data_IF_878263275080
#
_entry.id   IF_878263275080
#
_cell.length_a   1.000
_cell.length_b   1.000
_cell.length_c   1.000
_cell.angle_alpha   90.00
_cell.angle_beta   90.00
_cell.angle_gamma   90.00
#
_symmetry.space_group_name_H-M   'P 1'
#
loop_
_entity.id
_entity.type
_entity.pdbx_description
1 polymer ?
#
# COMPACT_ATOMS: atom_id res chain seq x y z
N UNK A 1 -45.65 101.42 10.75
CA UNK A 1 -44.72 100.71 10.60
C UNK A 1 -44.83 100.05 9.60
N UNK A 2 -44.17 100.24 9.02
CA UNK A 2 -44.09 99.93 7.23
C UNK A 2 -42.98 99.96 6.57
N UNK A 3 -41.50 99.85 7.57
CA UNK A 3 -40.32 99.96 6.65
C UNK A 3 -39.05 98.74 6.98
N UNK A 4 -39.72 97.70 7.79
CA UNK A 4 -38.76 96.82 8.50
C UNK A 4 -38.83 95.23 7.75
N UNK A 5 -39.64 95.25 6.61
CA UNK A 5 -39.95 93.78 6.01
C UNK A 5 -38.89 93.94 4.67
N UNK A 6 -39.02 94.88 3.99
CA UNK A 6 -37.02 94.16 3.15
C UNK A 6 -35.90 94.02 3.36
N UNK A 7 -35.68 93.92 4.89
CA UNK A 7 -34.34 93.88 5.55
C UNK A 7 -33.96 93.20 6.07
N UNK A 8 -35.55 92.22 6.54
CA UNK A 8 -35.06 90.91 6.71
C UNK A 8 -35.19 89.54 5.88
N UNK A 9 -35.99 90.41 4.48
CA UNK A 9 -36.12 88.96 3.31
C UNK A 9 -34.94 88.99 3.05
N UNK A 10 -33.81 90.16 2.58
CA UNK A 10 -32.73 90.59 2.01
C UNK A 10 -31.30 89.54 3.15
N UNK A 11 -31.69 89.77 4.43
CA UNK A 11 -30.89 88.72 5.22
C UNK A 11 -31.00 87.54 4.92
N UNK A 12 -32.27 87.17 5.27
CA UNK A 12 -32.41 85.58 4.82
C UNK A 12 -32.59 85.09 3.43
N UNK A 13 -32.63 85.64 2.41
CA UNK A 13 -32.18 85.37 1.32
C UNK A 13 -30.70 85.09 1.32
N UNK A 14 -29.81 86.01 1.76
CA UNK A 14 -28.13 86.07 1.62
C UNK A 14 -27.78 84.71 2.49
N UNK A 15 -28.45 84.25 3.73
CA UNK A 15 -28.38 83.58 4.50
C UNK A 15 -28.73 82.58 4.12
N UNK A 16 -29.55 81.96 3.38
CA UNK A 16 -29.87 80.95 2.86
C UNK A 16 -29.03 80.58 1.46
N UNK A 17 -28.70 81.32 0.37
CA UNK A 17 -27.44 81.48 -0.54
C UNK A 17 -25.95 80.89 0.05
N UNK A 18 -25.78 81.49 1.56
CA UNK A 18 -24.38 81.22 2.40
C UNK A 18 -24.80 79.50 2.46
N UNK A 19 -25.63 79.44 3.11
CA UNK A 19 -26.02 77.75 3.38
C UNK A 19 -25.77 77.18 2.67
N UNK A 20 -26.41 77.35 1.21
CA UNK A 20 -26.32 76.39 0.09
C UNK A 20 -24.96 76.49 -0.42
N UNK A 21 -24.40 77.31 -0.25
CA UNK A 21 -22.87 77.57 -1.21
C UNK A 21 -21.79 76.68 -0.28
N UNK A 22 -21.62 76.57 0.98
CA UNK A 22 -21.42 76.13 2.06
C UNK A 22 -21.54 74.61 2.10
N UNK A 23 -22.34 73.75 1.88
CA UNK A 23 -23.48 72.72 1.66
C UNK A 23 -22.49 72.06 0.58
N UNK A 24 -22.61 73.08 -1.00
CA UNK A 24 -22.30 72.55 -1.99
C UNK A 24 -20.71 72.43 -2.07
N UNK A 25 -19.80 72.99 -1.60
CA UNK A 25 -18.85 72.57 -1.39
C UNK A 25 -18.35 71.84 -0.17
N UNK A 26 -19.10 71.82 0.88
CA UNK A 26 -18.80 70.26 1.97
C UNK A 26 -18.84 69.50 0.61
N UNK A 27 -19.73 68.65 0.82
CA UNK A 27 -20.20 67.64 -0.59
C UNK A 27 -19.30 67.63 -1.19
N UNK A 28 -18.98 68.45 -2.28
CA UNK A 28 -17.21 68.45 -3.28
C UNK A 28 -16.32 67.97 -2.39
N UNK A 29 -16.01 68.51 -1.50
CA UNK A 29 -14.73 67.75 -0.65
C UNK A 29 -15.33 66.76 -0.52
N UNK A 30 -16.08 66.06 0.29
CA UNK A 30 -16.48 64.71 0.72
C UNK A 30 -15.98 63.78 -0.21
N UNK A 31 -16.98 64.10 -1.49
CA UNK A 31 -16.59 63.23 -2.83
C UNK A 31 -14.95 62.94 -3.07
N UNK A 32 -14.30 63.94 -2.87
CA UNK A 32 -12.83 63.83 -3.60
C UNK A 32 -12.18 63.16 -2.69
N UNK A 33 -12.11 63.38 -1.41
CA UNK A 33 -11.84 62.57 -0.19
C UNK A 33 -12.01 61.23 -0.37
N UNK A 34 -13.68 60.73 -0.28
CA UNK A 34 -13.80 59.11 -0.38
C UNK A 34 -13.20 58.75 -1.95
N UNK A 35 -12.98 59.55 -2.56
CA UNK A 35 -12.27 58.68 -3.80
C UNK A 35 -10.78 58.93 -3.75
N UNK A 36 -10.33 59.61 -3.21
CA UNK A 36 -8.86 59.60 -2.48
C UNK A 36 -8.49 58.63 -1.62
N UNK A 37 -9.46 58.35 -0.51
CA UNK A 37 -9.37 57.01 0.11
C UNK A 37 -9.58 55.92 -0.31
N UNK A 38 -10.60 55.67 -1.38
CA UNK A 38 -10.61 54.33 -2.24
C UNK A 38 -9.19 53.83 -2.93
N UNK A 39 -8.99 54.94 -3.96
CA UNK A 39 -7.88 54.92 -4.69
C UNK A 39 -6.40 54.69 -3.42
N UNK A 40 -6.33 54.91 -2.72
CA UNK A 40 -4.92 54.71 -1.51
C UNK A 40 -5.14 53.02 -1.04
N UNK A 41 -6.55 52.93 -1.22
CA UNK A 41 -7.08 51.30 -0.86
C UNK A 41 -6.63 50.26 -1.77
N UNK A 42 -6.88 50.80 -2.90
CA UNK A 42 -6.46 49.77 -4.17
C UNK A 42 -5.42 50.03 -4.50
N UNK A 43 -4.78 50.65 -4.06
CA UNK A 43 -2.80 50.92 -4.70
C UNK A 43 -2.91 50.16 -3.48
N UNK A 44 -2.86 50.05 -2.44
CA UNK A 44 -2.22 48.96 -1.27
C UNK A 44 -2.49 47.60 -1.65
N UNK A 45 -3.88 47.13 -2.17
CA UNK A 45 -4.72 46.15 -2.24
C UNK A 45 -3.69 45.43 -3.83
N UNK A 46 -3.45 46.53 -4.67
CA UNK A 46 -2.16 45.94 -5.59
C UNK A 46 -1.27 46.03 -5.85
N UNK A 47 -0.57 46.42 -4.92
CA UNK A 47 0.69 46.24 -4.14
C UNK A 47 0.80 44.99 -3.28
N UNK A 48 0.17 44.52 -2.30
CA UNK A 48 0.00 43.41 -1.89
C UNK A 48 -0.36 42.55 -2.52
N UNK A 49 -1.42 42.45 -3.64
CA UNK A 49 -1.00 41.20 -4.99
C UNK A 49 -0.09 41.20 -5.41
N UNK A 50 0.61 42.24 -5.84
CA UNK A 50 2.05 42.24 -7.02
C UNK A 50 3.01 41.50 -5.93
N UNK A 51 3.14 41.90 -4.49
CA UNK A 51 4.35 41.66 -3.62
C UNK A 51 4.04 40.05 -3.16
N UNK A 52 2.65 39.44 -3.18
CA UNK A 52 2.52 37.93 -2.57
C UNK A 52 2.46 36.94 -3.58
N UNK A 53 2.26 37.66 -4.93
CA UNK A 53 1.76 36.60 -6.12
C UNK A 53 0.18 35.89 -6.23
N UNK A 54 -0.56 36.59 -5.25
CA UNK A 54 -1.50 36.09 -4.83
C UNK A 54 -2.87 37.23 -5.57
N UNK A 55 -3.89 36.90 -5.78
CA UNK A 55 -5.58 37.41 -6.56
C UNK A 55 -5.65 37.79 -5.00
N UNK A 56 -6.00 36.88 -4.24
CA UNK A 56 -6.67 36.80 -2.64
C UNK A 56 -6.02 36.81 -1.49
N UNK A 57 -5.35 37.84 -1.40
CA UNK A 57 -3.77 37.95 -0.65
C UNK A 57 -4.61 37.79 1.17
N UNK A 58 -5.82 38.61 1.77
CA UNK A 58 -6.31 38.48 2.19
C UNK A 58 -7.61 37.45 2.48
N UNK A 59 -7.72 36.90 3.62
CA UNK A 59 -9.11 36.30 4.22
C UNK A 59 -10.35 36.51 3.92
N UNK A 60 -10.75 37.99 3.89
CA UNK A 60 -11.93 38.75 3.49
C UNK A 60 -11.57 39.47 1.97
N UNK A 61 -10.80 38.89 1.24
CA UNK A 61 -10.87 39.06 -0.52
C UNK A 61 -11.60 37.69 -1.03
N UNK A 62 -12.90 38.27 -1.38
CA UNK A 62 -13.72 36.87 -2.18
C UNK A 62 -13.60 35.52 -1.18
N UNK A 63 -13.70 35.52 -0.30
CA UNK A 63 -13.95 34.17 0.90
C UNK A 63 -14.33 33.07 0.14
N UNK A 64 -15.13 33.02 -0.84
CA UNK A 64 -15.48 31.45 -1.58
C UNK A 64 -14.21 31.39 -2.19
N UNK A 65 -13.74 32.03 -3.05
CA UNK A 65 -12.44 31.73 -3.51
C UNK A 65 -11.12 31.66 -2.83
N UNK A 66 -11.03 31.57 -1.51
CA UNK A 66 -10.23 31.34 -0.77
C UNK A 66 -10.50 30.52 -0.25
N UNK A 67 -11.65 30.11 0.24
CA UNK A 67 -11.72 28.29 -0.02
C UNK A 67 -11.76 27.63 -0.91
N UNK A 68 -11.73 28.06 -2.05
CA UNK A 68 -11.82 26.67 -2.90
C UNK A 68 -10.42 26.65 -3.36
N UNK A 69 -9.85 28.00 -2.85
CA UNK A 69 -8.26 27.55 -2.79
C UNK A 69 -7.74 26.91 -1.69
N UNK A 70 -7.77 27.00 -0.70
CA UNK A 70 -7.95 25.75 0.10
C UNK A 70 -8.27 24.47 0.02
N UNK A 71 -9.27 24.46 -0.85
CA UNK A 71 -9.56 23.06 -0.75
C UNK A 71 -8.51 22.40 -1.83
N UNK A 72 -8.55 23.04 -2.96
CA UNK A 72 -7.34 22.71 -3.85
C UNK A 72 -5.93 22.37 -3.56
N UNK A 73 -5.80 23.29 -2.70
CA UNK A 73 -4.25 23.24 -1.96
C UNK A 73 -4.40 21.75 -0.87
N UNK A 74 -5.33 21.52 -0.23
CA UNK A 74 -5.41 20.14 0.60
C UNK A 74 -5.62 18.69 -0.15
N UNK A 75 -6.07 18.87 -1.20
CA UNK A 75 -6.34 18.16 -3.02
C UNK A 75 -5.20 17.37 -2.81
N UNK A 76 -4.27 18.47 -3.48
CA UNK A 76 -3.02 18.99 -4.11
C UNK A 76 -1.88 17.81 -3.04
N UNK A 77 -2.06 18.44 -1.87
CA UNK A 77 -0.59 18.20 -0.62
C UNK A 77 -1.21 16.44 -0.72
N UNK A 78 -2.54 16.20 -0.56
CA UNK A 78 -3.32 14.89 0.11
C UNK A 78 -2.84 13.92 -1.19
N UNK A 79 -3.26 14.05 -2.20
CA UNK A 79 -2.11 13.32 -3.51
C UNK A 79 -1.11 13.14 -3.79
N UNK A 80 -0.24 14.08 -3.39
CA UNK A 80 0.85 14.24 -2.94
C UNK A 80 1.71 12.93 -2.39
N UNK A 81 0.81 13.20 -1.25
CA UNK A 81 1.50 12.29 -0.07
C UNK A 81 1.00 10.60 -0.46
N UNK A 82 -0.52 10.55 -0.87
CA UNK A 82 -0.66 9.48 -1.43
C UNK A 82 0.42 9.05 -2.43
N UNK A 83 0.89 9.21 -3.58
CA UNK A 83 1.57 8.91 -4.61
C UNK A 83 2.89 8.69 -4.12
N UNK A 84 3.41 9.15 -2.69
CA UNK A 84 4.84 8.72 -1.90
C UNK A 84 4.44 7.93 -1.35
N UNK A 85 2.95 7.16 -0.37
CA UNK A 85 2.45 6.17 0.33
C UNK A 85 2.69 4.66 -1.03
N UNK A 86 2.23 4.99 -1.68
CA UNK A 86 2.03 3.93 -3.18
C UNK A 86 3.20 3.86 -3.69
N UNK A 87 4.58 4.78 -4.03
CA UNK A 87 5.43 3.96 -4.65
C UNK A 87 6.08 3.55 -3.01
N UNK A 88 6.01 3.57 -1.88
CA UNK A 88 6.38 2.13 -0.85
C UNK A 88 5.99 1.27 -0.79
N UNK A 89 4.49 1.18 -1.19
CA UNK A 89 3.87 -0.25 -1.58
C UNK A 89 4.52 -1.13 -2.89
N UNK A 90 4.91 -0.07 -3.76
CA UNK A 90 5.29 -1.08 -5.29
C UNK A 90 6.37 -1.44 -4.45
N UNK A 91 7.77 -1.04 -3.91
CA UNK A 91 8.44 -1.21 -3.23
C UNK A 91 8.42 -2.31 -2.33
N UNK A 92 7.08 -2.65 -2.03
CA UNK A 92 7.14 -3.81 -0.93
C UNK A 92 7.05 -5.01 -2.00
N UNK A 93 5.84 -4.57 -2.88
CA UNK A 93 5.27 -5.68 -3.89
C UNK A 93 6.55 -6.40 -4.58
N UNK A 94 7.54 -5.32 -5.17
CA UNK A 94 8.58 -5.40 -5.69
C UNK A 94 9.64 -6.80 -5.16
N UNK A 95 9.78 -6.63 -3.90
CA UNK A 95 10.84 -7.67 -3.10
C UNK A 95 9.53 -8.38 -2.77
N UNK A 96 8.40 -8.60 -2.48
CA UNK A 96 8.09 -9.82 -2.45
C UNK A 96 7.90 -10.85 -3.51
N UNK A 97 7.81 -10.11 -4.83
CA UNK A 97 7.91 -11.08 -6.49
C UNK A 97 9.44 -11.32 -6.10
N UNK A 98 10.64 -11.07 -6.31
CA UNK A 98 12.11 -11.18 -6.34
C UNK A 98 12.29 -12.06 -4.77
N UNK A 99 10.99 -12.23 -3.74
CA UNK A 99 11.56 -13.15 -2.73
C UNK A 99 10.41 -14.38 -3.29
N UNK A 100 9.74 -14.48 -3.77
CA UNK A 100 8.75 -15.47 -4.79
C UNK A 100 9.43 -16.08 -5.91
N UNK A 101 10.51 -15.39 -6.77
CA UNK A 101 11.43 -15.81 -7.81
C UNK A 101 12.54 -16.40 -6.88
N UNK A 102 12.96 -16.40 -6.28
CA UNK A 102 14.30 -16.90 -5.48
C UNK A 102 13.49 -18.52 -4.44
N UNK A 103 12.64 -18.44 -3.87
CA UNK A 103 11.35 -19.71 -3.56
C UNK A 103 11.41 -20.32 -4.87
N UNK A 104 11.12 -20.93 -5.70
CA UNK A 104 10.80 -21.00 -7.16
C UNK A 104 12.49 -21.57 -7.68
N UNK A 105 13.41 -20.09 -7.40
CA UNK A 105 14.51 -20.96 -7.98
C UNK A 105 15.07 -22.42 -6.66
N UNK A 106 14.81 -22.23 -5.91
CA UNK A 106 14.86 -23.30 -4.54
C UNK A 106 14.51 -24.75 -4.75
N UNK A 107 13.03 -24.29 -5.23
CA UNK A 107 12.16 -25.69 -5.91
C UNK A 107 12.59 -26.16 -7.44
N UNK A 108 13.38 -25.24 -8.25
CA UNK A 108 14.00 -25.55 -9.30
C UNK A 108 14.97 -26.55 -8.91
N UNK A 109 16.00 -26.00 -8.06
CA UNK A 109 16.97 -27.00 -7.57
C UNK A 109 16.80 -28.20 -6.71
N UNK A 110 15.72 -27.90 -5.83
CA UNK A 110 14.77 -29.36 -4.89
C UNK A 110 14.46 -30.18 -6.16
N UNK A 111 13.98 -29.73 -7.57
CA UNK A 111 13.41 -31.07 -8.49
C UNK A 111 14.57 -31.79 -9.37
N UNK A 112 15.51 -30.86 -9.04
CA UNK A 112 16.71 -31.79 -9.95
C UNK A 112 17.20 -32.55 -8.86
N UNK A 113 17.01 -32.26 -7.54
CA UNK A 113 18.30 -33.43 -6.73
C UNK A 113 16.76 -34.61 -6.67
N UNK A 114 15.84 -34.39 -6.86
CA UNK A 114 14.38 -35.24 -6.80
C UNK A 114 14.81 -36.32 -8.30
N UNK A 115 14.95 -35.89 -9.51
CA UNK A 115 15.18 -36.24 -10.25
C UNK A 115 16.69 -37.13 -10.57
N UNK A 116 17.64 -36.56 -9.91
CA UNK A 116 19.02 -37.30 -9.49
C UNK A 116 18.46 -38.40 -8.36
N UNK A 117 18.03 -37.94 -7.74
CA UNK A 117 17.95 -39.28 -6.31
C UNK A 117 17.23 -40.70 -6.73
N UNK A 118 16.47 -40.30 -7.75
CA UNK A 118 15.34 -41.41 -8.60
C UNK A 118 16.26 -42.68 -9.15
N UNK A 119 17.53 -42.56 -9.48
CA UNK A 119 18.20 -43.53 -10.69
C UNK A 119 18.57 -44.30 -9.54
N UNK A 120 18.35 -45.21 -10.50
CA UNK A 120 18.77 -46.78 -9.37
C UNK A 120 20.07 -46.60 -9.32
N UNK A 121 21.26 -46.21 -10.32
CA UNK A 121 22.69 -46.63 -10.31
C UNK A 121 23.28 -45.87 -9.49
N UNK A 122 22.65 -45.15 -8.15
CA UNK A 122 23.24 -43.72 -7.14
C UNK A 122 23.57 -45.22 -5.94
N UNK A 123 24.54 -45.33 -5.74
CA UNK A 123 25.16 -45.87 -4.08
C UNK A 123 24.50 -44.97 -3.57
N UNK A 124 24.63 -45.85 -1.92
CA UNK A 124 23.81 -45.83 -0.72
C UNK A 124 24.47 -44.30 -0.66
N UNK A 125 25.75 -44.11 -0.34
CA UNK A 125 26.18 -42.77 -0.25
C UNK A 125 26.14 -41.42 -1.04
N UNK A 126 25.49 -41.97 -2.25
CA UNK A 126 25.14 -40.60 -3.16
C UNK A 126 23.97 -40.40 -2.91
N UNK A 127 22.93 -41.38 -2.58
CA UNK A 127 21.95 -40.86 -1.58
C UNK A 127 21.56 -39.85 -0.52
N UNK A 128 22.70 -40.50 0.03
CA UNK A 128 23.04 -39.62 1.72
C UNK A 128 23.05 -38.38 1.51
N UNK A 129 23.96 -38.12 0.44
CA UNK A 129 24.68 -36.75 -0.23
C UNK A 129 23.66 -36.08 -0.59
N UNK A 130 22.68 -36.48 -1.58
CA UNK A 130 21.44 -36.17 -2.74
C UNK A 130 20.37 -35.55 -1.39
N UNK A 131 20.57 -36.74 -0.18
CA UNK A 131 19.11 -36.31 0.70
C UNK A 131 19.63 -34.88 1.98
N UNK A 132 20.83 -34.80 2.06
CA UNK A 132 21.30 -33.81 2.88
C UNK A 132 21.20 -32.19 2.16
N UNK A 133 21.51 -32.58 1.01
CA UNK A 133 21.49 -31.14 0.08
C UNK A 133 19.79 -30.54 -0.38
N UNK A 134 19.18 -31.83 -0.23
CA UNK A 134 18.00 -31.75 -0.35
C UNK A 134 17.09 -30.65 0.72
N UNK A 135 17.78 -31.04 1.98
CA UNK A 135 16.97 -31.03 3.48
C UNK A 135 17.25 -29.30 3.63
N UNK A 136 18.58 -29.18 3.10
CA UNK A 136 19.35 -27.96 3.21
C UNK A 136 18.58 -26.58 2.40
N UNK A 137 18.05 -26.90 1.32
CA UNK A 137 17.62 -26.59 -0.08
C UNK A 137 16.26 -26.03 0.32
N UNK A 138 15.61 -27.14 1.39
CA UNK A 138 14.12 -27.23 1.64
C UNK A 138 14.07 -26.35 3.43
N UNK A 139 15.34 -26.29 4.16
CA UNK A 139 15.63 -25.37 5.12
C UNK A 139 15.59 -24.08 5.00
N UNK A 140 16.29 -23.85 3.71
CA UNK A 140 16.43 -22.23 3.33
C UNK A 140 15.62 -21.64 2.22
N UNK A 141 14.36 -22.92 1.88
CA UNK A 141 13.15 -22.46 1.26
C UNK A 141 12.32 -21.85 2.87
N UNK A 142 11.87 -22.64 3.43
CA UNK A 142 11.55 -22.44 5.06
C UNK A 142 11.99 -21.04 5.39
N UNK A 143 12.96 -21.19 5.39
CA UNK A 143 13.57 -19.64 5.98
C UNK A 143 13.27 -18.37 5.15
N UNK A 144 13.39 -18.34 4.09
CA UNK A 144 13.45 -17.43 3.33
C UNK A 144 11.61 -17.11 3.28
N UNK A 145 10.75 -17.81 2.82
CA UNK A 145 9.52 -17.98 3.34
C UNK A 145 8.78 -17.52 4.78
N UNK A 146 9.46 -17.71 5.65
CA UNK A 146 8.92 -17.25 6.82
C UNK A 146 9.49 -16.01 7.50
N UNK A 147 10.69 -15.44 7.07
CA UNK A 147 11.95 -14.92 7.63
C UNK A 147 11.62 -13.41 6.65
N UNK A 148 10.93 -13.11 5.67
CA UNK A 148 11.18 -12.56 4.34
C UNK A 148 10.21 -11.03 5.09
N UNK A 149 10.57 -10.09 5.02
CA UNK A 149 10.05 -8.84 6.01
C UNK A 149 10.69 -7.70 5.01
N UNK A 150 9.81 -6.70 5.20
CA UNK A 150 9.88 -5.40 4.57
C UNK A 150 9.55 -4.31 5.66
N UNK A 151 10.43 -3.63 5.74
CA UNK A 151 10.50 -2.55 6.74
C UNK A 151 10.01 -2.96 8.26
N UNK A 152 10.15 -4.14 8.60
CA UNK A 152 9.92 -4.96 9.51
C UNK A 152 8.78 -5.36 9.94
N UNK A 153 7.90 -5.56 8.53
CA UNK A 153 6.85 -5.72 8.41
C UNK A 153 6.44 -6.65 7.53
N UNK A 154 5.71 -8.45 7.74
CA UNK A 154 6.17 -9.35 7.01
C UNK A 154 5.13 -9.13 6.12
N UNK A 155 5.90 -9.99 4.57
CA UNK A 155 5.67 -10.00 3.68
C UNK A 155 4.18 -10.52 2.82
N UNK A 156 4.53 -12.18 3.94
CA UNK A 156 3.12 -12.82 3.22
C UNK A 156 2.40 -12.62 4.69
N UNK A 157 1.01 -11.93 3.94
CA UNK A 157 -0.11 -11.90 4.96
C UNK A 157 -1.14 -12.98 4.94
N UNK A 158 -1.95 -13.18 5.91
CA UNK A 158 -3.20 -14.28 6.06
C UNK A 158 -4.00 -14.41 5.16
N UNK A 159 -3.91 -12.83 4.35
CA UNK A 159 -4.93 -13.21 3.42
C UNK A 159 -4.69 -11.86 2.56
N UNK A 160 -4.86 -12.43 1.26
CA UNK A 160 -4.25 -11.16 -0.55
C UNK A 160 -5.36 -10.21 -0.55
N UNK A 161 -4.45 -8.90 -0.30
CA UNK A 161 -5.12 -7.78 -0.36
C UNK A 161 -5.71 -7.31 1.30
N UNK A 162 -5.29 -7.79 2.37
CA UNK A 162 -5.82 -7.40 3.46
C UNK A 162 -5.78 -6.28 4.11
N UNK A 163 -4.18 -5.66 3.60
CA UNK A 163 -3.39 -4.07 3.20
C UNK A 163 -3.93 -2.63 2.79
N UNK A 164 -4.01 -1.75 3.00
CA UNK A 164 -4.85 -0.77 2.29
C UNK A 164 -3.74 0.56 1.96
N UNK A 165 -3.60 1.37 1.26
CA UNK A 165 -2.53 2.17 1.02
C UNK A 165 -3.93 3.46 0.36
N UNK A 166 -3.96 4.69 1.65
CA UNK A 166 -4.42 5.64 1.02
C UNK A 166 -3.92 6.95 -0.17
N UNK A 167 -4.74 6.73 -1.68
CA UNK A 167 -4.10 7.69 -2.65
C UNK A 167 -4.04 9.30 -2.39
N UNK A 168 -4.64 9.35 -1.36
CA UNK A 168 -4.43 10.65 -0.33
C UNK A 168 -5.61 11.59 -1.34
N UNK A 169 -6.79 11.26 -2.25
CA UNK A 169 -7.96 11.55 -2.44
C UNK A 169 -8.90 10.88 -1.79
N UNK A 170 -10.39 11.72 -1.68
CA UNK A 170 -11.55 11.50 -0.86
C UNK A 170 -11.62 9.73 -1.34
N UNK A 171 -12.00 9.14 -0.33
CA UNK A 171 -12.22 7.67 -0.62
C UNK A 171 -11.08 6.63 -1.45
N UNK A 172 -10.43 7.41 -1.86
CA UNK A 172 -9.21 6.61 -3.04
C UNK A 172 -8.29 5.99 -1.97
N UNK A 173 -8.79 4.66 -1.31
CA UNK A 173 -7.84 3.95 -1.31
C UNK A 173 -7.77 2.43 -1.79
N UNK A 174 -6.72 1.58 -2.02
CA UNK A 174 -6.32 0.50 -3.00
C UNK A 174 -5.59 -0.46 -1.65
N UNK A 175 -6.05 -1.81 -1.98
CA UNK A 175 -5.86 -2.91 -1.28
C UNK A 175 -4.64 -3.29 -2.17
N UNK A 176 -4.04 -4.17 -1.27
CA UNK A 176 -2.51 -4.71 -1.90
C UNK A 176 -2.53 -5.59 -0.33
N UNK A 177 -1.30 -6.48 -0.74
CA UNK A 177 -0.68 -7.92 0.16
C UNK A 177 -0.35 -8.80 -0.37
N UNK A 178 0.36 -9.69 -0.17
CA UNK A 178 0.76 -11.15 -0.99
C UNK A 178 0.43 -12.21 -0.18
N UNK A 179 -0.84 -12.80 -0.31
CA UNK A 179 -1.70 -14.42 0.81
C UNK A 179 0.03 -14.92 1.36
N UNK A 180 -0.22 -15.52 2.25
CA UNK A 180 0.65 -16.73 2.51
C UNK A 180 0.61 -18.30 1.37
N UNK A 181 1.91 -18.46 1.66
CA UNK A 181 1.59 -19.71 0.52
C UNK A 181 1.90 -21.13 1.26
N UNK A 182 1.14 -21.67 1.32
CA UNK A 182 1.23 -23.30 2.21
C UNK A 182 2.06 -23.60 1.26
N UNK A 183 2.92 -24.47 1.85
CA UNK A 183 3.95 -25.45 1.47
C UNK A 183 4.14 -26.70 2.55
N UNK A 184 3.07 -27.24 3.07
CA UNK A 184 2.88 -28.03 3.86
C UNK A 184 3.24 -29.56 3.26
N UNK A 185 2.91 -29.31 2.21
CA UNK A 185 3.31 -30.86 1.70
C UNK A 185 4.49 -30.91 1.33
N UNK A 186 5.47 -30.14 1.18
CA UNK A 186 6.85 -30.24 1.12
C UNK A 186 7.27 -31.12 2.33
N UNK A 187 6.93 -30.83 3.40
CA UNK A 187 7.39 -31.33 5.36
C UNK A 187 6.68 -32.21 5.50
N UNK A 188 5.55 -32.59 4.76
CA UNK A 188 4.48 -33.82 5.72
C UNK A 188 3.27 -33.04 6.48
N UNK A 189 2.26 -33.42 6.59
CA UNK A 189 0.91 -32.87 7.18
C UNK A 189 0.91 -33.53 8.62
N UNK A 190 2.10 -34.69 8.92
CA UNK A 190 1.92 -34.94 10.20
C UNK A 190 3.19 -34.16 11.21
N UNK A 191 3.35 -33.37 10.43
CA UNK A 191 4.67 -32.46 11.31
C UNK A 191 3.85 -30.94 11.35
N UNK A 192 3.43 -30.96 12.48
CA UNK A 192 3.02 -29.22 12.97
C UNK A 192 4.17 -28.10 12.76
N UNK A 193 4.27 -27.44 11.96
CA UNK A 193 5.08 -26.71 11.61
C UNK A 193 5.08 -25.72 13.26
N UNK A 194 5.03 -25.95 13.86
CA UNK A 194 5.13 -25.37 15.63
C UNK A 194 6.27 -24.51 15.86
N UNK A 195 7.52 -24.84 15.58
CA UNK A 195 8.59 -23.99 15.37
C UNK A 195 8.79 -22.86 15.15
N UNK A 196 9.45 -21.89 15.85
CA UNK A 196 10.00 -20.45 15.25
C UNK A 196 11.35 -20.56 14.25
N UNK A 197 11.56 -19.74 13.82
CA UNK A 197 12.83 -19.95 13.04
C UNK A 197 13.74 -20.37 13.06
N UNK A 198 14.07 -21.19 14.13
CA UNK A 198 15.28 -21.55 14.49
C UNK A 198 15.17 -23.06 15.31
N UNK A 199 14.17 -23.90 14.89
CA UNK A 199 13.78 -25.58 15.07
C UNK A 199 14.15 -26.12 14.18
N UNK A 200 15.67 -26.22 13.93
CA UNK A 200 15.96 -27.29 12.49
C UNK A 200 15.54 -28.32 12.55
N UNK A 201 15.03 -29.10 13.48
CA UNK A 201 14.34 -30.66 13.86
C UNK A 201 13.24 -30.80 12.68
N UNK A 202 12.52 -29.60 12.88
CA UNK A 202 10.83 -29.84 12.21
C UNK A 202 11.03 -29.64 10.89
N UNK A 203 12.00 -29.31 10.17
CA UNK A 203 11.86 -29.32 8.57
C UNK A 203 12.75 -30.30 7.83
N UNK A 204 11.98 -31.25 8.17
CA UNK A 204 12.66 -32.48 7.69
C UNK A 204 11.71 -32.65 5.92
N UNK A 205 12.16 -33.10 5.02
CA UNK A 205 11.18 -33.05 3.69
C UNK A 205 10.54 -34.41 4.44
N UNK A 206 9.19 -34.31 3.62
CA UNK A 206 8.26 -35.65 3.68
C UNK A 206 8.83 -36.58 3.27
N UNK A 207 9.41 -36.19 1.41
CA UNK A 207 9.42 -37.76 0.70
C UNK A 207 10.90 -37.06 0.43
N UNK A 208 12.02 -37.75 0.59
CA UNK A 208 13.34 -37.84 0.35
C UNK A 208 13.73 -38.65 -1.13
N UNK A 209 14.36 -37.76 -1.83
CA UNK A 209 14.29 -38.40 -3.19
C UNK A 209 15.13 -39.94 -2.87
N UNK A 210 15.29 -40.29 -2.55
CA UNK A 210 15.97 -41.68 -2.25
C UNK A 210 15.81 -42.93 -0.75
N UNK A 211 14.28 -42.42 -0.46
CA UNK A 211 13.97 -43.31 0.69
C UNK A 211 13.84 -44.98 0.47
N UNK A 212 14.29 -45.01 -0.57
CA UNK A 212 14.64 -46.89 -1.33
C UNK A 212 15.81 -47.06 -0.62
N UNK A 213 16.40 -46.52 0.17
CA UNK A 213 17.82 -47.43 0.75
C UNK A 213 18.02 -47.14 1.89
N UNK A 214 17.93 -48.66 2.67
CA UNK A 214 18.67 -48.66 3.50
C UNK A 214 17.14 -48.87 4.45
N UNK A 215 16.67 -50.05 4.86
CA UNK A 215 15.10 -49.92 5.95
C UNK A 215 15.05 -49.50 7.01
N UNK A 216 14.81 -47.58 6.44
CA UNK A 216 14.06 -47.11 7.73
C UNK A 216 13.27 -47.65 8.21
N UNK A 217 13.12 -47.63 9.46
CA UNK A 217 11.92 -48.05 9.64
C UNK A 217 10.76 -47.19 10.35
N UNK A 218 9.80 -47.47 9.59
CA UNK A 218 8.82 -46.83 9.55
C UNK A 218 7.79 -47.32 9.81
N UNK A 219 7.05 -46.59 11.30
CA UNK A 219 6.55 -46.52 12.27
C UNK A 219 5.60 -45.62 13.04
N UNK A 220 5.20 -45.94 14.28
CA UNK A 220 4.40 -45.04 14.76
C UNK A 220 4.81 -44.31 15.84
N UNK A 221 6.24 -45.11 16.36
CA UNK A 221 7.50 -44.62 17.17
C UNK A 221 8.32 -44.20 16.85
N UNK A 222 8.76 -44.02 15.38
CA UNK A 222 10.01 -43.81 14.98
C UNK A 222 10.10 -42.33 14.15
N UNK A 223 11.45 -42.01 14.00
CA UNK A 223 11.54 -40.11 13.79
C UNK A 223 10.78 -40.33 12.05
N UNK A 224 9.99 -41.83 11.48
CA UNK A 224 9.74 -41.35 9.89
C UNK A 224 8.33 -42.02 10.39
N UNK A 225 7.25 -41.09 10.31
CA UNK A 225 5.92 -42.08 10.21
C UNK A 225 5.71 -41.69 8.86
N UNK A 226 4.75 -42.92 8.44
CA UNK A 226 4.15 -43.52 7.38
C UNK A 226 3.45 -42.38 6.78
N UNK A 227 3.80 -41.76 5.64
CA UNK A 227 2.54 -40.50 4.95
C UNK A 227 1.52 -41.21 3.96
N UNK A 228 0.25 -40.36 4.02
CA UNK A 228 -1.02 -40.96 3.07
C UNK A 228 -0.28 -40.35 1.63
N UNK A 229 -1.34 -41.49 1.03
CA UNK A 229 -0.72 -41.31 -0.95
C UNK A 229 0.45 -41.60 -1.15
N UNK A 230 1.53 -42.38 -0.06
CA UNK A 230 2.58 -42.58 -0.46
C UNK A 230 2.58 -44.49 -0.51
N UNK A 231 2.96 -45.18 -1.75
CA UNK A 231 3.39 -46.28 -1.85
C UNK A 231 4.43 -47.21 -0.76
N UNK A 232 4.10 -47.88 -0.08
CA UNK A 232 5.10 -48.74 0.92
C UNK A 232 5.66 -50.23 0.37
N UNK A 233 6.54 -50.72 0.40
CA UNK A 233 7.15 -52.71 0.33
C UNK A 233 7.31 -52.55 1.79
N UNK A 234 7.13 -53.80 1.93
CA UNK A 234 7.35 -54.54 3.00
C UNK A 234 8.41 -55.25 3.54
N UNK A 235 9.48 -54.86 4.30
CA UNK A 235 11.01 -55.24 4.35
C UNK A 235 11.06 -56.15 5.18
N UNK A 236 10.40 -55.89 6.45
CA UNK A 236 10.37 -56.64 7.65
C UNK A 236 8.91 -56.90 8.35
N UNK A 237 9.05 -58.03 8.43
CA UNK A 237 7.36 -58.32 9.69
C UNK A 237 7.52 -57.87 11.34
N UNK A 238 8.88 -57.26 11.49
CA UNK A 238 9.35 -57.34 12.44
C UNK A 238 8.98 -58.60 14.15
N UNK A 239 9.81 -58.73 14.94
CA UNK A 239 9.67 -59.68 15.46
C UNK A 239 9.07 -59.20 16.88
N UNK A 240 7.84 -58.99 17.71
CA UNK A 240 7.50 -58.77 18.96
C UNK A 240 8.40 -60.19 19.94
N UNK A 241 9.12 -59.73 20.55
CA UNK A 241 9.46 -60.46 21.93
C UNK A 241 9.90 -62.19 21.49
N UNK A 242 10.41 -62.07 20.10
CA UNK A 242 11.07 -63.37 20.24
C UNK A 242 10.19 -64.36 19.14
N UNK A 243 8.46 -64.08 18.73
CA UNK A 243 7.97 -64.45 18.89
C UNK A 243 6.94 -64.20 17.27
N UNK A 244 7.29 -65.26 16.35
CA UNK A 244 6.70 -64.74 14.98
C UNK A 244 5.26 -64.62 14.75
N UNK A 245 4.04 -64.62 16.08
CA UNK A 245 2.94 -64.54 15.41
C UNK A 245 1.93 -63.67 15.60
N UNK A 246 2.62 -62.82 15.74
CA UNK A 246 1.71 -61.48 16.63
C UNK A 246 1.88 -60.38 15.48
N UNK A 247 2.15 -60.53 14.12
CA UNK A 247 2.22 -59.29 12.98
C UNK A 247 0.63 -59.68 12.53
N UNK A 248 -0.42 -60.78 12.98
CA UNK A 248 -1.74 -60.62 12.53
C UNK A 248 -2.41 -59.76 12.92
N UNK A 249 -1.84 -59.18 14.01
CA UNK A 249 -3.27 -57.88 14.54
C UNK A 249 -2.51 -56.37 14.04
N UNK A 250 -1.42 -55.82 13.54
CA UNK A 250 -0.37 -54.87 13.67
C UNK A 250 -0.60 -55.36 12.09
N UNK A 251 -0.56 -55.94 11.29
CA UNK A 251 -0.73 -56.21 10.16
C UNK A 251 -2.09 -56.02 9.45
N UNK A 252 -3.04 -56.52 10.30
CA UNK A 252 -4.46 -56.25 9.74
C UNK A 252 -4.96 -54.44 9.82
N UNK A 253 -4.41 -53.76 11.02
CA UNK A 253 -4.41 -52.42 11.16
C UNK A 253 -4.05 -51.82 10.11
N UNK A 254 -2.80 -52.24 9.47
CA UNK A 254 -2.19 -51.25 8.05
C UNK A 254 -3.22 -51.35 7.44
N UNK A 255 -3.33 -52.87 7.03
CA UNK A 255 -4.84 -53.60 5.86
C UNK A 255 -5.97 -52.75 6.11
N UNK A 256 -6.22 -52.27 7.31
CA UNK A 256 -7.67 -51.75 7.40
C UNK A 256 -7.31 -50.26 7.05
N UNK A 257 -6.27 -49.87 6.63
CA UNK A 257 -5.88 -47.90 6.73
C UNK A 257 -5.35 -48.00 4.99
N UNK A 258 -5.61 -48.94 4.70
CA UNK A 258 -4.52 -49.11 2.99
C UNK A 258 -5.29 -49.63 2.08
N UNK A 259 -5.02 -49.31 0.61
CA UNK A 259 -5.71 -49.96 -0.34
C UNK A 259 -5.15 -51.21 -0.90
N UNK A 260 -5.06 -51.95 0.59
CA UNK A 260 -4.05 -53.57 -0.10
C UNK A 260 -5.03 -54.47 0.08
N UNK A 261 -5.90 -55.44 -0.63
CA UNK A 261 -6.60 -56.10 -1.17
C UNK A 261 -6.37 -57.45 -0.19
N UNK A 262 -4.86 -58.01 0.01
CA UNK A 262 -4.83 -59.06 0.22
C UNK A 262 -5.32 -59.19 1.73
N UNK A 263 -5.61 -60.51 2.00
CA UNK A 263 -5.99 -61.15 3.58
C UNK A 263 -4.75 -61.18 4.52
N UNK A 264 -3.52 -60.89 3.95
CA UNK A 264 -2.12 -61.19 4.88
C UNK A 264 -0.93 -60.04 4.53
N UNK A 265 -0.65 -59.32 5.23
CA UNK A 265 0.14 -58.55 4.67
C UNK A 265 2.10 -59.58 4.47
N UNK A 266 2.73 -59.88 3.31
CA UNK A 266 3.85 -60.48 3.23
C UNK A 266 4.85 -59.97 2.97
N UNK A 267 6.14 -59.97 3.26
CA UNK A 267 7.70 -59.10 3.06
C UNK A 267 7.67 -59.19 1.67
N UNK A 268 7.24 -58.33 1.10
CA UNK A 268 7.69 -57.72 -0.66
C UNK A 268 6.30 -57.01 -1.05
N UNK A 269 5.31 -57.58 -0.09
CA UNK A 269 4.25 -56.78 -0.49
C UNK A 269 3.77 -55.21 -0.92
N UNK A 270 3.22 -54.60 -1.77
CA UNK A 270 3.24 -53.17 -1.76
C UNK A 270 2.21 -52.85 -1.05
N UNK A 271 1.65 -51.69 -0.67
CA UNK A 271 0.27 -50.68 -0.38
C UNK A 271 1.08 -49.37 -0.48
N UNK A 272 -0.27 -48.55 -0.54
CA UNK A 272 -0.42 -47.44 -0.48
C UNK A 272 -1.25 -47.10 1.07
N UNK A 273 -0.96 -46.01 1.71
CA UNK A 273 -0.97 -45.58 2.72
C UNK A 273 -2.75 -44.53 2.49
N UNK A 274 -3.74 -45.23 2.69
CA UNK A 274 -4.84 -43.98 2.27
C UNK A 274 -4.83 -42.40 3.08
N UNK A 275 -5.36 -41.73 2.57
CA UNK A 275 -5.33 -40.45 2.85
C UNK A 275 -6.19 -40.21 3.78
N UNK A 276 -7.47 -40.89 4.58
CA UNK A 276 -8.05 -41.03 5.98
C UNK A 276 -7.50 -41.86 7.22
N UNK A 277 -5.94 -42.85 6.83
CA UNK A 277 -5.48 -43.43 7.41
C UNK A 277 -5.22 -42.87 9.16
N UNK A 278 -5.48 -43.04 10.43
CA UNK A 278 -5.01 -42.52 11.41
C UNK A 278 -4.34 -43.44 11.59
N UNK A 279 -3.09 -43.57 10.93
CA UNK A 279 -1.79 -43.95 11.71
C UNK A 279 -1.14 -44.14 13.10
N UNK A 280 -1.76 -42.94 13.66
CA UNK A 280 -1.66 -42.82 15.24
C UNK A 280 -1.84 -43.72 16.03
N UNK A 281 -2.97 -44.76 15.72
CA UNK A 281 -3.66 -46.15 16.43
C UNK A 281 -2.36 -47.37 16.08
N UNK A 282 -1.59 -47.52 15.40
CA UNK A 282 -0.63 -48.58 14.92
C UNK A 282 0.55 -48.77 16.67
N UNK A 283 -0.16 -49.18 17.86
CA UNK A 283 0.01 -49.10 19.00
C UNK A 283 1.85 -49.74 19.00
N UNK A 284 2.90 -48.78 19.00
CA UNK A 284 4.17 -48.98 20.51
C UNK A 284 4.13 -50.81 20.62
N UNK A 285 5.26 -51.14 19.57
CA UNK A 285 5.79 -52.41 19.39
C UNK A 285 5.83 -53.01 18.60
N UNK A 286 5.97 -53.14 16.97
CA UNK A 286 5.73 -53.56 16.16
C UNK A 286 7.04 -53.28 15.70
N UNK A 287 8.18 -53.88 15.55
CA UNK A 287 9.43 -53.71 14.63
C UNK A 287 9.11 -53.82 13.12
N UNK A 288 8.12 -53.05 12.63
CA UNK A 288 7.86 -53.72 10.99
C UNK A 288 8.86 -52.35 10.19
N UNK A 289 9.53 -52.96 8.97
CA UNK A 289 10.05 -52.47 8.30
C UNK A 289 9.34 -51.71 6.79
N UNK A 290 9.21 -50.64 6.44
CA UNK A 290 9.15 -50.53 5.44
C UNK A 290 9.98 -49.72 4.34
N UNK A 291 9.47 -49.89 3.05
CA UNK A 291 10.69 -49.00 2.36
C UNK A 291 9.87 -48.65 1.36
N UNK A 292 9.97 -47.38 0.69
CA UNK A 292 9.28 -46.16 0.15
C UNK A 292 9.44 -46.91 -1.50
N UNK A 293 8.14 -47.41 -2.02
CA UNK A 293 7.96 -47.41 -3.46
C UNK A 293 8.26 -46.73 -4.39
N UNK A 294 9.21 -46.29 -5.09
CA UNK A 294 9.58 -45.07 -5.97
C UNK A 294 8.92 -43.59 -5.10
N UNK A 295 9.90 -42.82 -4.51
CA UNK A 295 9.75 -41.91 -4.13
C UNK A 295 9.79 -40.40 -5.21
N UNK A 296 10.37 -40.62 -6.28
CA UNK A 296 10.33 -39.94 -7.10
C UNK A 296 8.99 -38.58 -7.59
N UNK A 297 7.77 -39.58 -7.55
CA UNK A 297 6.43 -38.76 -7.85
C UNK A 297 6.54 -38.03 -7.04
N UNK A 298 5.93 -38.37 -5.73
CA UNK A 298 5.92 -37.76 -4.67
C UNK A 298 6.31 -36.39 -4.55
N UNK A 299 7.67 -36.76 -4.32
CA UNK A 299 8.47 -35.22 -3.69
C UNK A 299 8.76 -34.39 -5.79
N UNK A 300 8.39 -34.78 -7.10
CA UNK A 300 8.06 -33.86 -7.98
C UNK A 300 6.64 -33.56 -7.51
N UNK A 301 5.72 -34.01 -7.10
CA UNK A 301 4.10 -33.55 -7.10
C UNK A 301 3.74 -32.39 -6.49
N UNK A 302 4.78 -32.90 -4.87
CA UNK A 302 4.03 -31.75 -3.80
C UNK A 302 5.70 -30.22 -4.21
N UNK A 303 6.79 -30.79 -5.44
CA UNK A 303 7.37 -29.53 -5.82
C UNK A 303 6.13 -28.78 -6.86
N UNK A 304 5.89 -29.67 -7.64
CA UNK A 304 4.61 -28.53 -8.94
C UNK A 304 3.39 -28.30 -7.54
N UNK A 305 2.79 -28.67 -6.76
CA UNK A 305 2.01 -28.14 -5.91
C UNK A 305 2.31 -26.63 -5.46
N UNK A 306 3.38 -27.16 -4.90
CA UNK A 306 3.88 -25.59 -3.96
C UNK A 306 4.14 -24.19 -5.04
N UNK A 307 4.79 -25.12 -6.05
CA UNK A 307 5.24 -23.90 -7.30
C UNK A 307 3.97 -23.83 -8.06
N UNK A 308 2.93 -24.16 -8.24
CA UNK A 308 1.73 -23.43 -8.72
C UNK A 308 0.93 -22.43 -7.44
N UNK A 309 1.15 -23.08 -6.29
CA UNK A 309 0.66 -21.65 -5.00
C UNK A 309 1.59 -20.63 -5.39
N UNK A 310 3.16 -20.34 -5.42
CA UNK A 310 3.80 -19.34 -5.87
C UNK A 310 3.72 -18.98 -6.76
N UNK A 311 3.23 -19.72 -8.06
CA UNK A 311 2.97 -18.82 -9.50
C UNK A 311 1.77 -17.73 -9.13
N UNK A 312 0.40 -18.60 -8.50
CA UNK A 312 -0.75 -17.81 -7.84
C UNK A 312 -0.70 -16.17 -7.18
N UNK A 313 0.67 -16.43 -6.06
CA UNK A 313 1.09 -15.35 -5.60
C UNK A 313 1.83 -14.45 -6.30
N UNK A 314 2.74 -14.55 -7.17
CA UNK A 314 3.50 -13.98 -7.96
C UNK A 314 2.63 -13.15 -9.19
N UNK A 315 1.28 -14.19 -9.78
CA UNK A 315 0.20 -13.34 -10.48
C UNK A 315 -0.59 -12.17 -9.71
N UNK A 316 -1.19 -12.69 -8.30
CA UNK A 316 -1.45 -11.56 -7.58
C UNK A 316 -0.72 -10.06 -6.98
N UNK A 317 0.61 -10.40 -7.01
CA UNK A 317 1.78 -9.68 -6.94
C UNK A 317 1.63 -8.48 -7.75
N UNK A 318 2.04 -9.50 -8.63
CA UNK A 318 2.08 -8.91 -10.76
C UNK A 318 1.00 -7.57 -10.83
N UNK A 319 -0.27 -8.35 -10.36
CA UNK A 319 -1.70 -7.66 -11.12
C UNK A 319 -2.05 -6.16 -10.09
N UNK A 320 -1.74 -6.63 -8.28
CA UNK A 320 -1.58 -5.43 -7.60
C UNK A 320 -0.72 -4.36 -7.74
N UNK A 321 0.85 -4.59 -8.11
CA UNK A 321 1.48 -4.15 -8.95
C UNK A 321 0.97 -3.08 -10.17
N UNK A 322 0.80 -3.41 -10.99
CA UNK A 322 0.33 -2.90 -12.13
C UNK A 322 -1.13 -2.27 -12.02
N UNK A 323 -1.88 -2.61 -11.14
CA UNK A 323 -3.12 -1.80 -10.80
C UNK A 323 -2.24 -0.68 -9.88
N UNK A 324 -1.55 -0.66 -8.98
CA UNK A 324 -1.51 0.65 -8.24
C UNK A 324 -0.21 1.69 -8.70
N UNK A 325 0.53 0.93 -9.69
CA UNK A 325 1.61 1.93 -11.09
C UNK A 325 0.67 2.57 -11.84
N UNK A 326 -0.38 2.25 -12.42
CA UNK A 326 -1.79 3.14 -12.98
C UNK A 326 -2.61 3.57 -12.24
N UNK A 327 -2.39 3.51 -10.96
CA UNK A 327 -3.53 4.33 -9.81
C UNK A 327 -2.73 5.53 -9.51
N UNK A 328 -1.03 5.18 -9.45
CA UNK A 328 -0.16 6.21 -9.22
C UNK A 328 0.20 7.30 -10.87
N UNK A 329 -0.18 6.46 -11.61
CA UNK A 329 -0.53 7.54 -13.08
C UNK A 329 -1.55 8.46 -13.29
N UNK A 330 -2.58 8.15 -12.78
CA UNK A 330 -3.92 8.67 -12.67
C UNK A 330 -3.61 10.00 -11.50
N UNK A 331 -3.06 9.32 -10.82
CA UNK A 331 -3.20 10.26 -8.88
C UNK A 331 -2.09 11.35 -9.72
N UNK A 332 -1.26 11.44 -10.48
CA UNK A 332 -0.32 12.09 -10.49
C UNK A 332 -1.08 13.17 -11.81
N UNK A 333 -1.45 12.42 -12.34
CA UNK A 333 -2.30 13.88 -13.24
C UNK A 333 -2.91 14.19 -12.38
N UNK A 334 -3.96 13.63 -11.90
CA UNK A 334 -5.11 14.31 -11.40
C UNK A 334 -4.46 15.57 -10.26
N UNK A 335 -3.27 15.40 -9.44
CA UNK A 335 -2.60 16.31 -8.63
C UNK A 335 -2.01 17.41 -9.28
N UNK A 336 -1.78 17.18 -10.71
CA UNK A 336 -1.06 17.91 -11.57
C UNK A 336 -2.56 19.50 -12.20
N UNK A 337 -3.72 18.36 -11.89
CA UNK A 337 -5.19 19.46 -12.15
C UNK A 337 -5.15 20.45 -11.25
N UNK A 338 -4.98 19.39 -9.81
CA UNK A 338 -5.32 20.25 -8.33
C UNK A 338 -4.59 21.49 -8.52
N UNK A 339 -2.97 21.44 -8.61
CA UNK A 339 -2.30 22.56 -8.91
C UNK A 339 -2.50 23.43 -10.16
N UNK A 340 -2.83 23.07 -11.07
CA UNK A 340 -3.60 24.19 -12.03
C UNK A 340 -4.59 24.68 -11.79
N UNK A 341 -5.86 24.17 -11.04
CA UNK A 341 -7.02 24.78 -10.51
C UNK A 341 -6.53 26.15 -9.09
N UNK A 342 -5.56 25.35 -8.81
CA UNK A 342 -5.00 26.25 -7.45
C UNK A 342 -4.55 27.71 -8.08
N UNK A 343 -4.16 27.36 -9.25
CA UNK A 343 -2.82 28.67 -9.38
C UNK A 343 -3.79 29.35 -10.25
N UNK A 344 -4.84 28.88 -10.99
CA UNK A 344 -6.16 29.09 -11.83
C UNK A 344 -6.88 30.29 -10.89
N UNK A 345 -7.07 29.87 -9.46
CA UNK A 345 -7.91 30.57 -8.72
C UNK A 345 -7.22 31.93 -7.60
N UNK A 346 -6.10 31.26 -7.59
CA UNK A 346 -5.10 32.39 -6.56
C UNK A 346 -4.07 33.17 -7.35
N UNK A 347 -4.12 32.72 -8.29
CA UNK A 347 -2.72 33.72 -8.78
C UNK A 347 -2.99 34.65 -9.37
N UNK A 348 -1.92 35.84 -9.04
CA UNK A 348 -2.18 37.13 -9.93
C UNK A 348 -2.03 37.20 -11.17
N UNK A 349 -3.03 37.90 -12.17
CA UNK A 349 -2.23 38.33 -13.74
C UNK A 349 -1.76 39.54 -13.15
N UNK A 350 -0.02 39.38 -13.08
CA UNK A 350 0.46 40.59 -13.11
C UNK A 350 0.41 41.46 -14.15
N UNK A 351 -0.13 41.22 -15.60
CA UNK A 351 0.06 42.44 -16.68
C UNK A 351 -1.12 42.95 -16.21
N UNK A 352 -2.35 42.22 -15.89
CA UNK A 352 -3.77 43.26 -15.12
C UNK A 352 -3.19 44.40 -14.22
N UNK A 353 -2.60 43.35 -12.93
CA UNK A 353 -2.76 43.69 -12.02
C UNK A 353 -1.93 45.47 -12.08
N UNK A 354 -0.33 45.15 -12.49
CA UNK A 354 0.12 46.56 -12.72
C UNK A 354 -0.23 47.85 -13.21
N UNK A 355 -1.39 46.96 -14.24
CA UNK A 355 -1.66 48.19 -14.98
C UNK A 355 -3.15 48.91 -14.64
N UNK A 356 -3.28 48.21 -13.24
CA UNK A 356 -4.72 48.28 -12.27
C UNK A 356 -4.04 49.42 -11.31
N UNK A 357 -2.88 48.87 -10.87
CA UNK A 357 -1.88 49.70 -9.94
C UNK A 357 -1.89 51.47 -10.79
N UNK A 358 -1.08 51.37 -11.76
CA UNK A 358 -0.73 52.60 -11.99
C UNK A 358 -1.99 53.19 -12.97
N UNK A 359 -3.10 52.98 -12.91
CA UNK A 359 -4.50 53.98 -13.18
C UNK A 359 -4.62 53.95 -11.83
N UNK A 360 -4.50 53.36 -10.68
CA UNK A 360 -4.94 53.68 -9.33
C UNK A 360 -3.94 54.79 -8.78
N UNK A 361 -2.86 54.68 -9.21
CA UNK A 361 -1.59 55.54 -8.77
C UNK A 361 -1.87 57.20 -9.64
N UNK A 362 -2.26 56.97 -10.67
CA UNK A 362 -2.63 57.96 -11.70
C UNK A 362 -3.97 59.05 -10.94
N UNK A 363 -5.16 58.01 -10.53
CA UNK A 363 -6.55 58.99 -10.00
C UNK A 363 -6.06 59.07 -8.59
N UNK A 364 -4.78 58.67 -7.61
CA UNK A 364 -4.79 58.95 -6.66
C UNK A 364 -3.98 60.99 -6.88
N UNK A 365 -3.03 60.73 -7.77
CA UNK A 365 -2.46 62.15 -8.12
C UNK A 365 -3.91 63.15 -8.43
N UNK A 366 -4.55 62.62 -9.75
CA UNK A 366 -5.33 63.08 -9.77
C UNK A 366 -5.93 64.28 -8.55
N UNK A 367 -6.72 62.85 -7.75
CA UNK A 367 -7.44 63.05 -6.33
C UNK A 367 -7.15 64.20 -5.67
N UNK A 368 -5.76 63.88 -5.15
CA UNK A 368 -4.83 64.97 -4.20
C UNK A 368 -4.84 66.43 -5.10
N UNK A 369 -4.56 66.50 -6.18
CA UNK A 369 -4.68 67.36 -7.39
C UNK A 369 -6.21 68.41 -6.87
N UNK A 370 -7.01 67.53 -7.30
CA UNK A 370 -8.57 68.22 -7.08
C UNK A 370 -8.72 68.10 -5.94
N UNK A 371 -8.29 67.75 -4.39
CA UNK A 371 -8.40 68.62 -2.97
C UNK A 371 -7.48 69.95 -3.34
N UNK A 372 -6.33 69.60 -3.25
CA UNK A 372 -5.60 71.04 -3.71
C UNK A 372 -6.41 71.79 -4.19
N UNK A 373 -7.05 72.19 -5.32
CA UNK A 373 -7.62 73.08 -5.92
C UNK A 373 -8.61 73.11 -5.42
N UNK A 374 -9.62 72.55 -4.74
CA UNK A 374 -10.80 73.03 -3.66
C UNK A 374 -10.22 73.49 -2.80
N UNK A 375 -9.51 73.20 -2.05
CA UNK A 375 -8.89 74.02 -1.18
C UNK A 375 -8.37 75.20 -1.48
N UNK A 376 -7.45 75.44 -2.39
CA UNK A 376 -7.93 76.77 -2.76
C UNK A 376 -8.63 77.63 -3.35
N UNK A 377 -10.01 76.92 -3.83
CA UNK A 377 -11.24 77.52 -4.34
C UNK A 377 -12.09 78.33 -2.79
N UNK A 378 -11.81 77.14 -1.79
CA UNK A 378 -12.56 77.45 -0.06
C UNK A 378 -11.63 79.41 0.49
N UNK A 379 -10.38 79.15 0.11
CA UNK A 379 -9.57 80.08 0.22
C UNK A 379 -10.23 81.08 0.04
N UNK A 380 -10.35 80.97 -1.34
CA UNK A 380 -10.50 82.41 -2.47
C UNK A 380 -12.10 82.74 -1.93
N UNK A 381 -12.92 81.70 -1.58
CA UNK A 381 -14.05 82.35 -1.44
C UNK A 381 -14.53 82.92 -0.07
N UNK A 382 -13.42 82.52 0.87
CA UNK A 382 -13.08 83.38 2.23
C UNK A 382 -12.48 84.57 1.97
N UNK A 383 -11.73 84.89 1.40
CA UNK A 383 -11.04 86.14 1.47
C UNK A 383 -12.13 87.14 0.63
N UNK A 384 -13.10 86.55 -0.58
CA UNK A 384 -14.06 87.30 -1.08
C UNK A 384 -15.16 87.70 0.22
N UNK A 385 -14.99 87.15 1.05
CA UNK A 385 -16.08 87.03 2.38
C UNK A 385 -15.17 87.98 3.39
N UNK A 386 -14.61 88.15 3.61
CA UNK A 386 -13.63 89.07 4.27
C UNK A 386 -13.40 90.35 4.04
N UNK A 387 -13.56 90.36 2.74
CA UNK A 387 -12.89 91.36 1.97
C UNK A 387 -14.36 92.63 1.60
#
# INVERSE_FOLDING_TARGET
MSFLLPEIAEIRIRKGNLEMANIGATTAFYKVETSLTRANSEVSKSMERLATGRQNANAGDRSSYVAMADTFRLDYVGTKAGIKGASVVLGYLETGMRTLDAASGLLSRLQELAVLGANSTNTDADHEAINLEAEEIAKEFNRLMSTSKYKGKEMFVSSAGSEYVSLGGRDAEMTFGIGTVSYTELFGSARTISGGPNDTESFKLAHLPSDAVAAKKYGVNTDNPLVAGIKYEVVSMGTSDGNTATASSDAKLILDETDFSGATLAVGDQFTVDSDADISTITSGTNMTFKRVSGTNALTEDIEAVQAKINTARVQAGSQYAALESAIGYTTDLTAQYELGFNTVNDVNFSMETAHLAKNQILQQAATAMLAQANQGQQSLLQLIQG
#
